data_IF_636695158798
#
_entry.id   IF_636695158798
#
_cell.length_a   1.000
_cell.length_b   1.000
_cell.length_c   1.000
_cell.angle_alpha   90.00
_cell.angle_beta   90.00
_cell.angle_gamma   90.00
#
_symmetry.space_group_name_H-M   'P 1'
#
loop_
_entity.id
_entity.type
_entity.pdbx_description
1 polymer ?
#
# COMPACT_ATOMS: atom_id res chain seq x y z
N UNK A 1 11.16 28.80 -19.15
CA UNK A 1 10.39 27.44 -19.32
C UNK A 1 9.51 27.31 -18.63
N UNK A 2 8.03 27.65 -19.12
CA UNK A 2 6.99 27.54 -18.09
C UNK A 2 7.11 25.77 -18.42
N UNK A 3 6.89 25.17 -16.64
CA UNK A 3 6.34 23.58 -17.13
C UNK A 3 5.25 23.98 -17.05
N UNK A 4 4.32 23.20 -17.85
CA UNK A 4 2.31 22.91 -17.25
C UNK A 4 2.32 22.00 -16.22
N UNK A 5 1.67 22.69 -15.51
CA UNK A 5 1.36 22.70 -13.96
C UNK A 5 0.39 20.96 -14.02
N UNK A 6 0.47 20.51 -14.88
CA UNK A 6 -0.42 19.21 -15.37
C UNK A 6 -0.05 17.83 -14.92
N UNK A 7 -0.90 17.42 -14.21
CA UNK A 7 -1.15 16.14 -13.01
C UNK A 7 0.14 15.14 -13.33
N UNK A 8 1.35 14.89 -12.67
CA UNK A 8 2.49 13.95 -12.32
C UNK A 8 2.29 12.96 -12.81
N UNK A 9 3.40 12.17 -13.29
CA UNK A 9 3.09 10.49 -13.64
C UNK A 9 2.37 9.65 -12.29
N UNK A 10 2.95 9.67 -10.88
CA UNK A 10 2.20 9.42 -9.82
C UNK A 10 1.15 9.77 -9.63
N UNK A 11 0.56 11.19 -9.71
CA UNK A 11 -0.78 10.89 -9.72
C UNK A 11 -1.65 10.82 -11.08
N UNK A 12 -1.46 11.01 -11.99
CA UNK A 12 -1.78 9.99 -13.03
C UNK A 12 -1.98 8.33 -12.82
N UNK A 13 -1.09 7.43 -12.12
CA UNK A 13 -1.06 6.46 -12.18
C UNK A 13 -2.07 5.96 -11.06
N UNK A 14 -1.92 6.93 -9.97
CA UNK A 14 -2.79 6.75 -8.65
C UNK A 14 -4.22 6.50 -9.09
N UNK A 15 -4.47 7.80 -9.94
CA UNK A 15 -5.70 7.91 -10.35
C UNK A 15 -6.24 6.94 -11.23
N UNK A 16 -5.15 6.30 -11.90
CA UNK A 16 -5.61 5.18 -12.76
C UNK A 16 -5.88 3.60 -11.68
N UNK A 17 -5.49 3.48 -10.46
CA UNK A 17 -4.97 2.69 -10.14
C UNK A 17 -6.24 2.45 -8.99
N UNK A 18 -6.94 3.71 -8.86
CA UNK A 18 -8.25 4.12 -7.77
C UNK A 18 -9.28 3.84 -8.56
N UNK A 19 -9.60 4.01 -9.96
CA UNK A 19 -10.79 3.65 -10.69
C UNK A 19 -11.15 2.26 -10.99
N UNK A 20 -12.44 1.83 -10.82
CA UNK A 20 -13.44 1.20 -11.15
C UNK A 20 -13.14 0.51 -12.22
N UNK A 21 -12.96 1.54 -13.46
CA UNK A 21 -12.79 0.86 -14.85
C UNK A 21 -11.73 0.31 -14.80
N UNK A 22 -11.20 -1.03 -14.76
CA UNK A 22 -9.95 -1.39 -14.62
C UNK A 22 -9.42 -1.55 -16.34
N UNK A 23 -10.11 -0.94 -17.02
CA UNK A 23 -9.40 -0.55 -18.27
C UNK A 23 -8.40 0.39 -18.64
N UNK A 24 -8.29 1.34 -17.71
CA UNK A 24 -7.75 2.42 -17.57
C UNK A 24 -6.29 1.97 -16.95
N UNK A 25 -6.37 0.35 -16.50
CA UNK A 25 -4.88 -0.09 -15.68
C UNK A 25 -3.62 -0.38 -16.67
N UNK A 26 -4.70 -0.67 -18.04
CA UNK A 26 -4.13 -1.42 -18.59
C UNK A 26 -2.65 -1.10 -19.72
N UNK A 27 -2.95 0.22 -19.96
CA UNK A 27 -1.70 1.22 -20.50
C UNK A 27 -0.50 0.82 -18.99
N UNK A 28 -0.11 1.08 -18.12
CA UNK A 28 0.14 1.12 -17.20
C UNK A 28 0.68 -0.42 -16.75
N UNK A 29 0.36 -1.34 -17.24
CA UNK A 29 0.89 -3.00 -17.04
C UNK A 29 2.64 -2.94 -16.84
N UNK A 30 2.77 -2.34 -18.03
CA UNK A 30 4.64 -2.32 -18.62
C UNK A 30 5.53 -1.74 -16.98
N UNK A 31 4.54 -0.71 -16.65
CA UNK A 31 5.41 0.65 -15.70
C UNK A 31 5.11 0.02 -14.54
N UNK A 32 3.91 -0.59 -14.26
CA UNK A 32 3.92 -1.26 -12.63
C UNK A 32 3.98 -2.57 -12.24
N UNK A 33 4.48 -3.47 -13.56
CA UNK A 33 5.50 -4.47 -13.13
C UNK A 33 7.27 -4.16 -13.31
N UNK A 34 7.18 -3.16 -14.02
CA UNK A 34 9.10 -2.51 -13.52
C UNK A 34 8.67 -2.44 -12.27
N UNK A 35 7.88 -1.43 -11.77
CA UNK A 35 7.69 -0.72 -10.59
C UNK A 35 8.22 -1.43 -9.28
N UNK A 36 6.69 -2.80 -9.32
CA UNK A 36 6.53 -3.15 -8.30
C UNK A 36 7.81 -4.68 -8.50
N UNK A 37 8.37 -4.83 -9.75
CA UNK A 37 9.35 -5.64 -9.42
C UNK A 37 10.72 -5.23 -8.83
N UNK A 38 10.81 -3.86 -9.01
CA UNK A 38 12.06 -3.14 -8.53
C UNK A 38 11.65 -3.04 -7.00
N UNK A 39 10.38 -2.50 -6.33
CA UNK A 39 10.35 -2.92 -4.97
C UNK A 39 10.47 -4.03 -4.13
N UNK A 40 10.37 -4.94 -5.20
CA UNK A 40 10.26 -6.79 -4.55
C UNK A 40 11.37 -6.94 -4.51
N UNK A 41 12.59 -6.30 -4.43
CA UNK A 41 13.62 -6.45 -4.48
C UNK A 41 14.36 -5.53 -3.45
N UNK A 42 13.79 -4.59 -2.79
CA UNK A 42 13.62 -3.77 -1.94
C UNK A 42 13.87 -4.81 -0.75
N UNK A 43 14.13 -4.97 0.67
CA UNK A 43 13.71 -5.25 1.95
C UNK A 43 12.93 -4.81 2.59
N UNK A 44 11.74 -5.46 2.60
CA UNK A 44 10.39 -4.90 3.25
C UNK A 44 11.51 -4.40 4.93
N UNK A 45 10.34 -3.13 5.45
CA UNK A 45 10.97 -2.89 6.78
C UNK A 45 9.16 -2.74 7.41
N UNK A 46 9.09 -3.06 8.54
CA UNK A 46 8.07 -3.30 9.65
C UNK A 46 8.20 -2.06 10.35
N UNK A 47 7.74 -1.39 10.22
CA UNK A 47 7.87 0.40 10.62
C UNK A 47 6.20 1.36 11.03
N UNK A 48 6.55 2.06 11.77
CA UNK A 48 5.23 3.10 11.66
C UNK A 48 5.56 4.07 10.77
N UNK A 49 4.58 4.49 9.41
CA UNK A 49 5.10 5.32 8.38
C UNK A 49 3.32 6.30 8.53
N UNK A 50 3.45 7.76 8.49
CA UNK A 50 2.78 8.75 8.19
C UNK A 50 2.31 9.39 6.98
N UNK A 51 0.98 9.51 6.04
CA UNK A 51 0.12 9.89 5.04
C UNK A 51 -0.64 10.75 5.30
N UNK A 52 -0.07 12.04 5.31
CA UNK A 52 -1.07 13.02 4.88
C UNK A 52 -1.94 13.46 3.78
N UNK A 53 -3.32 13.75 3.85
CA UNK A 53 -4.03 13.96 3.06
C UNK A 53 -4.81 15.70 3.30
N UNK A 54 -4.54 16.55 2.68
CA UNK A 54 -4.92 18.07 2.77
C UNK A 54 -6.31 17.72 1.91
N UNK A 55 -6.82 18.91 2.35
CA UNK A 55 -8.53 19.92 2.62
C UNK A 55 -9.23 18.57 2.25
N UNK A 56 -9.50 17.26 2.95
CA UNK A 56 -10.55 16.53 3.73
C UNK A 56 -10.36 15.80 4.80
N UNK A 57 -11.65 15.87 5.41
CA UNK A 57 -11.66 14.89 6.30
C UNK A 57 -12.33 13.13 6.12
N UNK A 58 -11.22 12.81 6.27
CA UNK A 58 -11.82 10.92 5.86
C UNK A 58 -12.62 10.25 6.86
N UNK A 59 -12.72 10.62 7.83
CA UNK A 59 -12.89 9.54 9.52
C UNK A 59 -14.12 8.71 9.19
N UNK A 60 -15.21 9.90 8.52
CA UNK A 60 -16.98 9.15 8.28
C UNK A 60 -16.20 8.05 6.90
N UNK A 61 -15.33 7.93 6.15
CA UNK A 61 -15.16 6.58 5.67
C UNK A 61 -14.16 5.47 5.84
N UNK A 62 -13.34 5.91 7.23
CA UNK A 62 -12.74 4.68 8.04
C UNK A 62 -13.00 4.06 9.07
N UNK A 63 -14.13 3.32 9.32
CA UNK A 63 -14.66 3.21 10.59
C UNK A 63 -13.84 2.31 11.04
N UNK A 64 -13.42 2.18 12.62
CA UNK A 64 -12.95 1.70 13.16
C UNK A 64 -13.36 -0.57 13.10
N UNK A 65 -12.28 -1.03 13.17
CA UNK A 65 -12.50 -2.27 12.81
C UNK A 65 -13.15 -3.09 11.51
N UNK A 66 -12.77 -2.11 10.37
CA UNK A 66 -13.26 -2.19 8.74
C UNK A 66 -11.33 -2.32 8.52
N UNK A 67 -11.75 -3.97 7.34
CA UNK A 67 -10.85 -4.37 6.47
C UNK A 67 -11.08 -3.48 5.31
N UNK A 68 -9.82 -2.99 4.42
CA UNK A 68 -10.23 -2.53 3.26
C UNK A 68 -8.77 -3.00 2.40
N UNK A 69 -8.78 -2.54 1.20
CA UNK A 69 -7.61 -2.89 0.30
C UNK A 69 -7.02 -1.11 -0.32
N UNK A 70 -5.86 -1.21 -0.06
CA UNK A 70 -5.90 0.08 -0.22
C UNK A 70 -5.04 -0.10 -1.93
N UNK A 71 -6.10 0.61 -3.23
CA UNK A 71 -5.21 0.13 -4.57
C UNK A 71 -4.31 1.23 -4.92
N UNK A 72 -4.00 2.44 -4.02
CA UNK A 72 -3.23 3.29 -5.26
C UNK A 72 -1.80 3.12 -4.01
N UNK A 73 -0.27 3.45 -4.97
CA UNK A 73 0.86 3.51 -4.43
C UNK A 73 0.87 4.66 -3.35
N UNK A 74 1.33 4.28 -2.16
CA UNK A 74 1.49 5.26 -0.96
C UNK A 74 2.95 6.09 -0.99
N UNK A 75 3.60 6.90 -1.20
CA UNK A 75 4.33 7.12 -0.43
C UNK A 75 4.37 8.15 0.85
N UNK A 76 5.20 7.56 1.87
CA UNK A 76 4.62 7.90 3.50
C UNK A 76 6.22 8.52 3.65
N UNK A 77 6.23 8.99 4.85
CA UNK A 77 7.34 9.43 5.31
C UNK A 77 7.54 8.40 6.95
N UNK A 78 8.59 8.41 7.62
CA UNK A 78 8.95 7.73 8.94
C UNK A 78 8.94 8.90 10.08
N UNK A 79 8.85 10.26 9.60
CA UNK A 79 9.14 11.40 10.68
C UNK A 79 7.94 12.36 10.36
N UNK A 80 7.57 12.61 11.16
CA UNK A 80 6.48 13.43 11.36
C UNK A 80 7.02 14.82 11.06
N UNK A 81 7.93 15.53 11.96
CA UNK A 81 8.30 16.67 11.22
C UNK A 81 8.23 16.71 9.69
N UNK A 82 9.05 15.85 9.15
CA UNK A 82 9.29 15.65 7.29
C UNK A 82 7.90 16.13 6.28
N UNK A 83 7.08 15.24 7.15
CA UNK A 83 5.72 15.28 6.71
C UNK A 83 5.27 16.76 7.04
N UNK A 84 4.43 17.67 8.05
CA UNK A 84 4.57 19.10 8.20
C UNK A 84 5.40 20.16 7.31
N UNK A 85 6.41 19.47 7.23
CA UNK A 85 7.21 20.73 5.71
C UNK A 85 6.70 20.58 4.75
N UNK A 86 6.62 18.91 4.69
CA UNK A 86 6.19 18.54 3.08
C UNK A 86 4.87 18.86 2.66
N UNK A 87 3.75 18.83 3.47
CA UNK A 87 2.43 18.68 3.38
C UNK A 87 1.91 19.84 3.57
N UNK A 88 2.82 20.86 4.12
CA UNK A 88 1.95 22.02 5.06
C UNK A 88 0.67 22.24 5.29
N UNK A 89 0.65 21.58 6.40
CA UNK A 89 -0.96 21.33 6.37
C UNK A 89 -1.81 22.92 7.44
N UNK A 90 -2.66 23.38 6.69
CA UNK A 90 -2.92 24.45 7.15
C UNK A 90 -3.84 24.43 8.46
N UNK A 91 -4.10 24.90 9.82
CA UNK A 91 -5.04 24.63 11.00
C UNK A 91 -6.24 24.79 10.12
N UNK A 92 -6.67 25.39 9.11
CA UNK A 92 -7.99 26.49 9.33
C UNK A 92 -8.66 25.37 8.58
N UNK A 93 -7.94 24.16 7.40
CA UNK A 93 -8.26 23.45 6.75
C UNK A 93 -8.78 21.95 7.28
N UNK A 94 -9.71 21.60 6.65
CA UNK A 94 -9.96 19.96 7.14
C UNK A 94 -9.02 19.14 6.34
N UNK A 95 -7.81 18.25 7.34
CA UNK A 95 -7.16 18.03 6.78
C UNK A 95 -7.06 15.92 7.52
N UNK A 96 -6.54 15.23 6.78
CA UNK A 96 -6.42 13.88 7.48
C UNK A 96 -5.33 12.88 7.43
N UNK A 97 -4.77 12.61 8.72
CA UNK A 97 -3.52 12.27 8.90
C UNK A 97 -3.47 11.04 9.14
N UNK A 98 -2.85 9.96 8.27
CA UNK A 98 -2.87 8.13 8.63
C UNK A 98 -1.54 7.71 9.36
N UNK A 99 -1.79 7.44 10.22
CA UNK A 99 -0.92 6.94 11.05
C UNK A 99 -0.70 5.08 10.75
N UNK A 100 0.14 4.97 10.00
CA UNK A 100 0.06 3.68 9.43
C UNK A 100 1.27 2.62 10.26
N UNK A 101 0.93 1.61 10.53
CA UNK A 101 1.49 0.24 11.17
C UNK A 101 1.88 -0.53 9.79
N UNK A 102 2.94 -0.37 9.23
CA UNK A 102 3.35 -1.35 7.85
C UNK A 102 4.16 -2.24 8.28
N UNK A 103 3.93 -3.67 7.57
CA UNK A 103 4.88 -4.69 7.50
C UNK A 103 5.48 -5.00 6.29
N UNK A 104 5.07 -4.36 5.44
CA UNK A 104 5.67 -4.27 3.76
C UNK A 104 6.69 -3.10 3.51
N UNK A 105 6.92 -2.56 4.32
CA UNK A 105 7.06 -0.98 3.40
C UNK A 105 8.20 -1.01 2.87
N UNK A 106 8.68 -0.07 1.90
CA UNK A 106 9.56 -0.29 0.88
C UNK A 106 10.44 1.13 0.99
N UNK A 107 11.89 0.96 1.72
CA UNK A 107 12.19 2.28 1.56
C UNK A 107 13.00 2.63 -0.07
N UNK A 108 12.93 3.90 -0.54
CA UNK A 108 13.48 3.98 -1.74
C UNK A 108 14.10 5.39 -1.43
N UNK A 109 14.77 5.52 -0.30
CA UNK A 109 15.50 6.90 0.45
C UNK A 109 17.21 6.49 -0.53
N UNK A 110 17.57 5.62 -1.02
CA UNK A 110 18.48 5.67 -1.85
C UNK A 110 18.31 6.19 -3.11
N UNK A 111 16.85 5.86 -3.72
CA UNK A 111 16.81 6.03 -5.15
C UNK A 111 16.07 7.11 -5.46
N UNK A 112 15.63 7.91 -4.55
CA UNK A 112 14.65 8.95 -4.38
C UNK A 112 15.66 10.39 -4.69
N UNK A 113 15.26 11.55 -5.58
CA UNK A 113 15.74 12.48 -5.76
C UNK A 113 15.93 12.95 -4.63
N UNK A 114 15.47 13.26 -3.63
CA UNK A 114 15.80 14.09 -2.36
C UNK A 114 16.26 13.02 -1.43
N UNK A 115 17.64 12.68 -1.71
CA UNK A 115 18.57 11.64 -1.15
C UNK A 115 18.66 12.44 0.22
N UNK A 116 18.22 11.67 1.48
CA UNK A 116 18.98 11.63 2.71
C UNK A 116 17.88 13.25 3.59
N UNK A 117 16.82 13.41 2.98
CA UNK A 117 16.22 14.46 4.01
C UNK A 117 14.58 13.78 3.56
N UNK A 118 14.31 12.95 2.52
CA UNK A 118 13.38 12.26 3.17
C UNK A 118 13.53 10.82 3.11
N UNK A 119 12.97 10.16 4.56
CA UNK A 119 12.71 8.67 4.33
C UNK A 119 11.66 8.39 3.99
N UNK A 120 11.64 8.22 3.02
CA UNK A 120 10.30 7.75 1.85
C UNK A 120 10.56 6.17 2.22
N UNK A 121 9.07 5.72 2.82
CA UNK A 121 8.30 4.74 2.82
C UNK A 121 7.61 4.51 1.44
N UNK A 122 7.71 3.72 0.38
CA UNK A 122 6.66 3.18 -0.71
C UNK A 122 6.12 1.93 0.04
N UNK A 123 4.09 2.40 0.45
CA UNK A 123 3.47 0.65 0.28
C UNK A 123 3.03 0.60 -0.72
N UNK A 124 3.11 -0.56 -1.22
CA UNK A 124 3.00 -1.05 -2.40
C UNK A 124 0.99 -0.94 -2.46
N UNK A 125 0.66 -0.79 -3.92
CA UNK A 125 -0.81 -1.18 -4.23
C UNK A 125 -1.00 -2.24 -3.99
N UNK A 126 -2.51 -2.34 -3.68
CA UNK A 126 -3.65 -3.42 -3.10
C UNK A 126 -2.91 -4.30 -2.11
N UNK A 127 -2.04 -3.11 -1.06
CA UNK A 127 -1.86 -3.56 0.90
C UNK A 127 -3.11 -3.78 1.59
N UNK A 128 -3.22 -4.18 2.14
CA UNK A 128 -4.66 -4.83 3.15
C UNK A 128 -4.16 -3.80 4.31
N UNK A 129 -5.75 -3.08 4.95
CA UNK A 129 -5.15 -2.71 6.14
C UNK A 129 -6.71 -2.70 7.02
N UNK A 130 -6.13 -2.69 8.18
CA UNK A 130 -7.20 -2.55 9.19
C UNK A 130 -7.17 -1.13 9.86
N UNK A 131 -8.48 -0.24 10.35
CA UNK A 131 -8.53 0.63 10.86
C UNK A 131 -8.67 0.47 12.56
N UNK A 132 -7.68 1.02 12.85
CA UNK A 132 -7.48 0.48 14.37
C UNK A 132 -8.16 1.52 15.66
N UNK A 133 -7.68 2.88 15.10
CA UNK A 133 -8.02 3.94 16.01
C UNK A 133 -8.51 5.01 14.50
N UNK A 134 -9.49 6.07 15.65
CA UNK A 134 -9.15 7.43 15.23
C UNK A 134 -9.18 8.77 16.07
N UNK A 135 -8.89 9.35 15.45
CA UNK A 135 -8.49 10.89 16.34
C UNK A 135 -8.99 11.70 15.71
N UNK A 136 -10.24 12.62 16.15
CA UNK A 136 -10.70 13.93 15.62
C UNK A 136 -10.18 15.40 16.68
N UNK A 137 -9.00 15.99 16.20
CA UNK A 137 -8.69 16.76 16.93
C UNK A 137 -9.74 18.01 16.84
N UNK A 138 -10.34 18.88 17.80
CA UNK A 138 -10.89 20.24 17.28
C UNK A 138 -10.25 21.60 16.63
N UNK A 139 -9.34 20.84 16.12
CA UNK A 139 -8.36 22.07 15.20
C UNK A 139 -8.66 21.68 13.84
N UNK A 140 -9.44 20.96 13.18
CA UNK A 140 -9.54 20.68 11.82
C UNK A 140 -8.58 19.37 11.14
N UNK A 141 -7.51 18.85 12.32
CA UNK A 141 -6.94 17.73 12.38
C UNK A 141 -7.89 16.26 12.62
N UNK A 142 -7.45 15.17 11.47
CA UNK A 142 -8.30 13.89 11.65
C UNK A 142 -6.90 12.83 11.69
N UNK A 143 -7.05 12.07 12.86
CA UNK A 143 -6.07 10.89 12.32
C UNK A 143 -6.35 9.88 12.34
N UNK A 144 -6.18 8.67 11.58
CA UNK A 144 -6.41 7.51 10.86
C UNK A 144 -5.75 6.54 11.41
N UNK A 145 -5.58 5.92 12.59
CA UNK A 145 -4.88 4.63 12.77
C UNK A 145 -5.16 3.23 11.78
N UNK A 146 -4.02 3.16 10.87
CA UNK A 146 -4.10 1.78 10.14
C UNK A 146 -2.78 0.47 10.60
N UNK A 147 -3.52 -0.22 11.16
CA UNK A 147 -2.52 -1.38 10.63
C UNK A 147 -2.56 -2.52 9.16
N UNK A 148 -1.32 -2.32 8.69
CA UNK A 148 -1.28 -3.32 7.66
C UNK A 148 -1.52 -4.82 7.98
N UNK A 149 -2.21 -5.83 7.42
CA UNK A 149 -2.21 -6.73 7.30
C UNK A 149 -2.10 -8.27 6.30
N UNK A 150 -1.49 -8.86 6.92
CA UNK A 150 -1.27 -10.24 5.58
C UNK A 150 -2.48 -11.06 5.12
N UNK A 151 -2.66 -10.44 4.00
CA UNK A 151 -3.65 -11.51 2.81
C UNK A 151 -2.88 -12.47 2.70
N UNK A 152 -3.66 -14.07 2.33
CA UNK A 152 -3.44 -15.13 1.51
C UNK A 152 -3.35 -14.90 -0.12
N UNK A 153 -3.71 -13.59 -0.08
CA UNK A 153 -3.34 -13.29 -1.99
C UNK A 153 -2.01 -12.18 -1.69
N UNK A 154 -0.91 -12.56 -2.01
CA UNK A 154 0.34 -12.29 -2.25
C UNK A 154 0.10 -11.88 -3.70
N UNK A 155 0.24 -10.42 -4.42
CA UNK A 155 -0.28 -9.99 -5.48
C UNK A 155 1.11 -10.10 -6.43
N UNK A 156 2.05 -10.12 -5.72
CA UNK A 156 3.23 -9.97 -7.04
C UNK A 156 4.12 -11.36 -5.58
N UNK A 157 4.70 -11.98 -5.67
CA UNK A 157 5.57 -13.20 -5.61
C UNK A 157 6.88 -12.84 -6.52
N UNK A 158 7.75 -12.35 -5.48
CA UNK A 158 9.54 -12.36 -6.83
C UNK A 158 9.20 -13.24 -7.38
N UNK A 159 9.77 -12.95 -9.06
CA UNK A 159 10.33 -14.06 -9.50
C UNK A 159 11.36 -14.98 -9.51
N UNK A 160 11.98 -14.25 -8.40
CA UNK A 160 13.07 -14.81 -8.33
C UNK A 160 13.05 -15.63 -7.21
N UNK A 161 12.21 -15.48 -6.32
CA UNK A 161 11.73 -16.97 -4.88
C UNK A 161 11.19 -17.95 -5.80
N UNK A 162 10.56 -17.93 -6.77
CA UNK A 162 10.02 -19.04 -7.51
C UNK A 162 11.40 -20.23 -7.56
N UNK A 163 12.00 -19.47 -8.00
CA UNK A 163 13.56 -19.77 -8.91
C UNK A 163 14.07 -20.93 -7.39
N UNK A 164 14.05 -20.63 -6.27
CA UNK A 164 14.57 -21.10 -5.05
C UNK A 164 13.68 -22.45 -4.50
N UNK A 165 12.21 -22.30 -4.99
CA UNK A 165 11.44 -23.38 -4.26
C UNK A 165 11.24 -24.52 -5.60
N UNK A 166 11.98 -23.99 -6.55
CA UNK A 166 11.88 -25.19 -7.67
C UNK A 166 13.31 -25.88 -7.63
N UNK A 167 14.07 -25.57 -7.10
CA UNK A 167 15.33 -26.16 -6.75
C UNK A 167 15.28 -26.85 -5.11
N UNK A 168 14.38 -26.51 -4.42
CA UNK A 168 14.11 -27.07 -3.20
C UNK A 168 13.03 -28.07 -2.98
N UNK A 169 12.14 -28.59 -3.83
CA UNK A 169 11.31 -29.22 -4.08
C UNK A 169 11.20 -30.40 -4.66
N UNK A 170 12.58 -30.24 -6.20
CA UNK A 170 12.61 -31.56 -6.64
C UNK A 170 13.72 -32.20 -5.56
N UNK A 171 14.10 -32.14 -5.16
CA UNK A 171 15.08 -32.77 -3.90
C UNK A 171 14.07 -33.67 -2.95
N UNK A 172 12.38 -33.77 -2.82
CA UNK A 172 12.13 -34.25 -1.75
C UNK A 172 10.95 -35.31 -2.72
N UNK A 173 10.63 -35.41 -3.62
CA UNK A 173 9.93 -35.96 -4.74
C UNK A 173 10.33 -37.40 -4.53
N UNK A 174 11.39 -37.55 -4.27
CA UNK A 174 11.95 -39.33 -4.79
C UNK A 174 11.73 -40.03 -3.63
N UNK A 175 11.24 -39.19 -2.39
CA UNK A 175 10.91 -40.56 -0.90
C UNK A 175 9.22 -40.75 -0.21
N UNK A 176 8.44 -40.59 -0.77
CA UNK A 176 6.62 -40.63 -0.32
C UNK A 176 6.21 -41.13 -1.27
N UNK A 177 6.25 -42.36 -2.08
CA UNK A 177 4.77 -43.04 -2.61
C UNK A 177 4.95 -44.50 -1.40
N UNK A 178 3.73 -43.80 -0.64
CA UNK A 178 2.77 -44.82 -0.01
C UNK A 178 1.61 -44.43 0.45
N UNK A 179 0.74 -44.41 -0.26
CA UNK A 179 -1.06 -45.02 0.39
C UNK A 179 -1.58 -43.82 1.43
N UNK A 180 -2.93 -43.41 1.22
CA UNK A 180 -3.85 -43.27 1.34
C UNK A 180 -5.49 -42.21 1.75
N UNK A 181 -5.97 -42.64 1.00
CA UNK A 181 -6.92 -41.56 0.96
C UNK A 181 -8.02 -41.18 2.33
N UNK A 182 -8.65 -39.69 2.21
CA UNK A 182 -10.16 -39.28 2.62
C UNK A 182 -10.40 -37.90 2.23
N UNK A 183 -11.41 -37.62 1.86
CA UNK A 183 -12.24 -36.43 1.44
C UNK A 183 -12.11 -35.44 2.70
N UNK A 184 -12.52 -34.21 2.36
CA UNK A 184 -13.55 -33.58 3.20
C UNK A 184 -13.21 -31.91 2.36
N UNK A 185 -14.62 -31.10 2.09
CA UNK A 185 -14.85 -29.78 1.48
C UNK A 185 -14.06 -28.64 2.06
N UNK A 186 -14.59 -27.93 1.01
CA UNK A 186 -13.89 -26.27 0.76
C UNK A 186 -15.39 -25.79 1.47
N UNK A 187 -15.06 -24.69 2.58
CA UNK A 187 -16.15 -23.55 2.78
C UNK A 187 -14.85 -22.25 1.87
N UNK A 188 -15.95 -21.58 1.24
CA UNK A 188 -15.77 -20.42 0.41
C UNK A 188 -16.29 -19.23 1.40
N UNK A 189 -14.93 -18.83 1.86
CA UNK A 189 -15.57 -16.94 2.52
C UNK A 189 -14.67 -16.09 2.07
N UNK A 190 -14.77 -15.53 0.96
CA UNK A 190 -14.00 -14.06 0.26
C UNK A 190 -15.69 -13.12 -0.04
N UNK A 191 -15.88 -12.42 1.38
CA UNK A 191 -17.34 -11.87 1.01
C UNK A 191 -17.24 -10.38 1.66
N UNK A 192 -16.34 -10.03 2.48
CA UNK A 192 -16.23 -8.86 3.78
C UNK A 192 -15.04 -7.73 3.02
N UNK A 193 -14.39 -7.87 2.53
CA UNK A 193 -13.89 -6.82 1.52
C UNK A 193 -14.39 -5.38 1.09
N UNK A 194 -14.61 -4.53 1.96
CA UNK A 194 -15.08 -3.18 1.06
C UNK A 194 -14.20 -2.12 0.44
N UNK A 195 -14.42 -1.63 -0.48
CA UNK A 195 -14.02 -1.17 -1.43
C UNK A 195 -13.96 0.14 -0.67
N UNK A 196 -12.96 1.21 -0.19
CA UNK A 196 -13.02 2.62 0.14
C UNK A 196 -12.20 3.46 -0.57
N UNK A 197 -13.42 4.47 -2.17
CA UNK A 197 -12.77 5.49 -2.58
C UNK A 197 -12.29 6.48 -1.67
N UNK A 198 -10.88 6.74 -2.13
CA UNK A 198 -10.43 7.94 -2.06
C UNK A 198 -9.60 8.86 -3.14
N UNK A 199 -11.16 9.71 -3.43
CA UNK A 199 -10.76 10.87 -4.26
C UNK A 199 -9.35 12.15 -3.67
N UNK A 200 -8.35 11.66 -3.74
CA UNK A 200 -7.63 12.58 -3.88
C UNK A 200 -6.99 13.28 -5.32
N UNK A 201 -7.16 14.51 -5.37
CA UNK A 201 -6.44 15.25 -6.32
C UNK A 201 -5.02 15.59 -6.13
#
# INVERSE_FOLDING_TARGET
MQFDDGPSLFELLNQSLRSENRQNLKPWFPYLKLFCTALCKLPSQKTKVWRGVRDVDLSAKYEKGTIFAWWGISSCMTDMQTLEISQSFSAQEQNTLFSIECINGKSISQQSYFKNTEQEIILMPGSYFEVIDQLNSATGLHIIGLREITTSMTLFKPLFAIWNEETTSSAKYQSSISSSSTSTGIPSTASNYRVLEQMTK
#
